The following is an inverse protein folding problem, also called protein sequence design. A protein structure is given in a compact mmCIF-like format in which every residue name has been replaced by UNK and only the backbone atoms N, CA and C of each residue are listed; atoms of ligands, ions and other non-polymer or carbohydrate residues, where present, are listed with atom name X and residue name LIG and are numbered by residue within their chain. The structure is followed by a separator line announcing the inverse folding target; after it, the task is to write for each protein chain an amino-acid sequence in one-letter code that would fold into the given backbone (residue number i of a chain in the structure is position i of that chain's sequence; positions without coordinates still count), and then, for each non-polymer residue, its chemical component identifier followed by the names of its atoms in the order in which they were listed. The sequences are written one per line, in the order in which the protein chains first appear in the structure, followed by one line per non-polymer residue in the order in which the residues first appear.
data_IF_827226721966
#
_entry.id   IF_827226721966
#
_cell.length_a   1.000
_cell.length_b   1.000
_cell.length_c   1.000
_cell.angle_alpha   90.00
_cell.angle_beta   90.00
_cell.angle_gamma   90.00
#
_symmetry.space_group_name_H-M   'P 1'
#
loop_
_entity.id
_entity.type
_entity.pdbx_description
1 polymer ?
#
# COMPACT_ATOMS: atom_id res chain seq x y z
N UNK A 1 -14.26 -32.49 3.48
CA UNK A 1 -14.38 -31.21 3.25
C UNK A 1 -13.43 -30.55 3.73
N UNK A 2 -12.77 -29.33 3.29
CA UNK A 2 -11.59 -28.36 3.48
C UNK A 2 -12.78 -27.01 4.03
N UNK A 3 -12.17 -27.30 5.20
CA UNK A 3 -12.89 -25.78 6.21
C UNK A 3 -11.62 -25.32 6.14
N UNK A 4 -10.73 -24.48 5.68
CA UNK A 4 -9.66 -23.33 5.69
C UNK A 4 -9.99 -22.26 5.57
N UNK A 5 -9.14 -21.59 7.02
CA UNK A 5 -9.19 -20.27 7.10
C UNK A 5 -8.16 -19.64 6.47
N UNK A 6 -8.42 -18.55 6.06
CA UNK A 6 -6.80 -17.60 5.75
C UNK A 6 -6.50 -16.49 6.59
N UNK A 7 -5.40 -16.55 7.43
CA UNK A 7 -4.80 -16.10 8.40
C UNK A 7 -3.74 -14.79 8.04
N UNK A 8 -3.88 -13.15 7.30
CA UNK A 8 -3.36 -12.93 7.31
C UNK A 8 -2.55 -11.33 8.46
N UNK A 9 -1.95 -11.53 9.00
CA UNK A 9 -1.67 -10.46 10.25
C UNK A 9 -0.45 -9.08 9.73
N UNK A 10 -0.68 -8.12 10.27
CA UNK A 10 0.18 -6.99 10.38
C UNK A 10 1.15 -7.32 11.53
N UNK A 11 2.26 -6.95 11.20
CA UNK A 11 3.58 -7.42 12.52
C UNK A 11 3.16 -6.02 13.97
N UNK A 12 3.65 -6.72 14.93
CA UNK A 12 3.23 -6.37 16.11
C UNK A 12 3.28 -4.48 16.63
N UNK A 13 4.85 -4.28 15.85
CA UNK A 13 5.00 -3.23 16.01
C UNK A 13 4.53 -1.80 15.15
N UNK A 14 3.63 -2.26 14.24
CA UNK A 14 2.43 -1.05 13.84
C UNK A 14 1.53 -0.72 14.64
N UNK A 15 1.31 -1.18 15.96
CA UNK A 15 0.41 -0.92 17.16
C UNK A 15 1.60 0.79 18.31
N UNK A 16 2.43 0.33 17.71
CA UNK A 16 3.66 1.66 19.12
C UNK A 16 3.96 2.75 17.40
N UNK A 17 3.40 2.08 16.56
CA UNK A 17 3.74 3.34 15.22
C UNK A 17 2.85 4.29 15.02
N UNK A 18 1.57 3.74 15.00
CA UNK A 18 0.82 3.98 14.13
C UNK A 18 -0.30 4.48 15.11
N UNK A 19 -0.43 6.06 14.84
CA UNK A 19 -1.70 6.95 15.73
C UNK A 19 -2.65 6.78 14.65
N UNK A 20 -3.62 6.02 14.99
CA UNK A 20 -5.33 6.42 14.85
C UNK A 20 -5.81 7.54 14.66
N UNK A 21 -5.50 7.85 16.08
CA UNK A 21 -6.35 9.08 16.13
C UNK A 21 -5.78 10.54 15.79
N UNK A 22 -4.60 10.57 15.20
CA UNK A 22 -3.72 11.72 14.55
C UNK A 22 -4.72 12.29 13.22
N UNK A 23 -4.67 13.24 13.00
CA UNK A 23 -5.48 13.44 11.73
C UNK A 23 -4.22 14.24 10.67
N UNK A 24 -4.36 13.73 9.03
CA UNK A 24 -3.54 14.05 7.84
C UNK A 24 -4.26 14.60 7.27
N UNK A 25 -4.22 15.68 7.39
CA UNK A 25 -4.81 16.37 5.94
C UNK A 25 -4.09 16.93 4.49
N UNK A 26 -2.80 16.78 4.77
CA UNK A 26 -2.00 17.06 3.86
C UNK A 26 -1.58 15.58 3.14
N UNK A 27 -1.77 15.55 1.83
CA UNK A 27 -1.50 14.51 0.56
C UNK A 27 0.25 13.93 1.23
N UNK A 28 1.02 14.93 1.04
CA UNK A 28 2.58 14.71 1.77
C UNK A 28 2.98 13.67 2.82
N UNK A 29 1.78 14.17 3.91
CA UNK A 29 1.62 13.44 5.20
C UNK A 29 1.01 12.18 5.24
N UNK A 30 0.00 11.77 4.18
CA UNK A 30 -0.31 10.68 3.88
C UNK A 30 1.02 9.85 2.86
N UNK A 31 1.34 10.29 2.33
CA UNK A 31 2.66 9.32 1.54
C UNK A 31 3.53 9.41 2.49
N UNK A 32 4.10 10.08 3.29
CA UNK A 32 5.32 9.90 4.48
C UNK A 32 4.63 8.91 5.07
N UNK A 33 3.68 8.47 5.43
CA UNK A 33 3.31 7.37 6.65
C UNK A 33 2.74 6.16 5.61
N UNK A 34 3.16 6.02 4.32
CA UNK A 34 3.19 4.90 3.27
C UNK A 34 4.84 4.39 3.46
N UNK A 35 5.44 5.71 3.60
CA UNK A 35 6.85 5.47 3.37
C UNK A 35 7.87 4.98 4.97
N UNK A 36 7.14 5.78 5.49
CA UNK A 36 7.90 5.11 7.01
C UNK A 36 7.12 4.10 7.36
N UNK A 37 6.08 3.56 6.53
CA UNK A 37 5.45 1.83 7.03
C UNK A 37 6.59 0.98 6.11
N UNK A 38 6.87 1.07 5.12
CA UNK A 38 7.66 0.65 4.12
C UNK A 38 8.70 0.57 4.55
N UNK A 39 9.59 1.87 5.42
CA UNK A 39 11.16 1.88 5.88
C UNK A 39 11.12 0.55 7.29
N UNK A 40 9.70 0.94 7.66
CA UNK A 40 9.98 0.29 9.33
C UNK A 40 9.55 -1.14 8.74
N UNK A 41 8.90 -1.94 7.94
CA UNK A 41 8.83 -3.03 7.85
C UNK A 41 10.04 -3.67 7.09
N UNK A 42 11.03 -3.11 6.93
CA UNK A 42 12.54 -3.57 6.48
C UNK A 42 13.36 -3.42 7.68
N UNK A 43 13.26 -2.24 8.52
CA UNK A 43 13.99 -2.22 9.45
C UNK A 43 14.00 -3.41 10.56
N UNK A 44 12.56 -3.53 10.91
CA UNK A 44 12.07 -4.65 11.79
C UNK A 44 12.45 -6.22 10.74
N UNK A 45 12.77 -5.80 9.66
CA UNK A 45 13.09 -7.55 8.83
C UNK A 45 11.98 -8.33 9.30
N UNK A 46 10.39 -7.52 8.95
CA UNK A 46 9.16 -8.10 8.89
C UNK A 46 8.73 -8.23 7.67
N UNK A 47 9.38 -8.17 6.30
CA UNK A 47 8.78 -7.97 4.72
C UNK A 47 9.64 -6.90 3.60
N UNK A 48 8.58 -7.39 2.78
CA UNK A 48 9.40 -6.56 1.86
C UNK A 48 9.46 -5.07 2.01
N UNK A 49 9.56 -4.14 0.78
CA UNK A 49 9.91 -2.46 0.84
C UNK A 49 8.97 -1.85 0.85
N UNK A 50 7.58 -2.27 1.09
CA UNK A 50 6.55 -1.94 0.89
C UNK A 50 5.13 -1.68 1.99
N UNK A 51 4.67 -0.18 2.05
CA UNK A 51 4.13 0.01 2.99
C UNK A 51 2.57 1.03 2.32
N UNK A 52 1.29 0.76 2.72
CA UNK A 52 0.27 1.58 2.11
C UNK A 52 -0.74 2.21 3.02
N UNK A 53 -1.63 2.82 3.43
CA UNK A 53 -2.50 3.31 4.49
C UNK A 53 -3.67 4.14 3.39
N UNK A 54 -4.63 3.60 4.30
CA UNK A 54 -6.25 4.03 3.60
C UNK A 54 -6.90 5.32 4.73
N UNK A 55 -7.25 6.15 4.15
CA UNK A 55 -7.72 7.38 4.78
C UNK A 55 -8.67 7.31 4.16
N UNK A 56 -10.22 8.27 4.91
CA UNK A 56 -11.04 8.61 4.78
C UNK A 56 -11.03 9.99 5.69
N UNK A 57 -11.49 11.26 4.29
CA UNK A 57 -10.93 12.64 4.96
C UNK A 57 -9.61 12.24 5.44
N UNK A 58 -8.89 12.84 6.26
CA UNK A 58 -8.20 13.43 7.05
C UNK A 58 -8.19 12.52 8.48
N UNK A 59 -8.81 11.20 8.34
CA UNK A 59 -8.65 10.11 9.58
C UNK A 59 -8.13 8.92 8.60
N UNK A 60 -7.74 8.75 9.49
CA UNK A 60 -6.66 6.72 9.06
C UNK A 60 -7.50 5.94 9.03
N UNK A 61 -7.59 5.19 8.50
CA UNK A 61 -8.70 3.63 8.50
C UNK A 61 -8.05 2.51 8.99
N UNK A 62 -6.82 2.27 7.99
CA UNK A 62 -6.07 1.05 7.95
C UNK A 62 -4.96 1.09 7.26
N UNK A 63 -3.94 0.61 7.93
CA UNK A 63 -2.74 0.67 7.20
C UNK A 63 -2.20 -1.21 6.41
N UNK A 64 -1.21 -1.00 5.67
CA UNK A 64 -0.48 -2.30 5.18
C UNK A 64 0.75 -2.28 5.08
N UNK A 65 1.25 -3.45 5.27
CA UNK A 65 2.78 -3.13 4.97
C UNK A 65 2.88 -4.45 4.03
N UNK A 66 3.67 -5.15 3.24
CA UNK A 66 4.01 -6.75 2.68
C UNK A 66 4.26 -7.38 3.60
N UNK A 67 3.21 -8.37 3.34
CA UNK A 67 4.01 -9.54 4.31
C UNK A 67 3.88 -11.18 3.44
N UNK A 68 4.35 -11.39 2.19
CA UNK A 68 4.28 -12.43 1.14
C UNK A 68 5.14 -13.14 1.98
N UNK A 69 6.18 -13.29 2.11
CA UNK A 69 6.93 -14.08 3.01
C UNK A 69 6.54 -14.39 4.16
N UNK A 70 6.84 -13.61 5.14
CA UNK A 70 6.04 -14.07 6.33
C UNK A 70 5.00 -14.99 6.30
N UNK A 71 3.96 -14.59 5.74
CA UNK A 71 2.36 -15.49 5.59
C UNK A 71 2.55 -16.40 4.78
N UNK A 72 3.69 -17.27 3.94
CA UNK A 72 3.48 -17.79 2.88
C UNK A 72 2.53 -17.04 1.86
N UNK A 73 2.57 -16.08 1.54
CA UNK A 73 0.67 -15.45 0.80
C UNK A 73 1.16 -14.12 -0.58
N UNK A 74 1.35 -14.92 -1.44
CA UNK A 74 1.48 -14.18 -3.09
C UNK A 74 0.98 -12.90 -2.77
N UNK A 75 -0.06 -12.77 -2.18
CA UNK A 75 -1.32 -11.85 -2.49
C UNK A 75 -1.28 -10.63 -1.20
N UNK A 76 -0.29 -11.13 -0.09
CA UNK A 76 0.00 -10.32 0.87
C UNK A 76 0.80 -8.82 1.12
N UNK A 77 0.21 -8.44 0.04
CA UNK A 77 1.05 -7.20 -0.98
C UNK A 77 0.63 -6.43 0.00
N UNK A 78 1.56 -4.58 0.52
CA UNK A 78 1.02 -3.72 1.35
C UNK A 78 -0.05 -2.88 1.27
N UNK A 79 -0.86 -3.09 -0.01
CA UNK A 79 -2.03 -2.21 -0.72
C UNK A 79 -3.24 -3.12 -0.42
N UNK A 80 -2.59 -4.38 -0.72
CA UNK A 80 -3.93 -5.41 -0.15
C UNK A 80 -4.40 -5.82 1.04
N UNK A 81 -3.06 -5.64 1.98
CA UNK A 81 -3.37 -5.81 3.46
C UNK A 81 -4.23 -4.22 3.85
N UNK A 82 -3.45 -3.14 3.79
CA UNK A 82 -4.02 -2.34 3.77
C UNK A 82 -5.71 -2.08 3.48
N UNK A 83 -6.07 -2.12 2.06
CA UNK A 83 -7.46 -2.42 1.51
C UNK A 83 -8.18 -3.55 2.54
N UNK A 84 -7.67 -4.37 3.05
CA UNK A 84 -8.39 -5.56 3.83
C UNK A 84 -8.57 -5.21 4.62
N UNK A 85 -7.43 -4.76 5.41
CA UNK A 85 -7.85 -4.39 7.20
C UNK A 85 -8.91 -3.52 7.12
N UNK A 86 -8.68 -2.12 6.32
CA UNK A 86 -9.67 -1.41 6.07
C UNK A 86 -11.10 -1.61 6.02
N UNK A 87 -11.37 -2.20 4.85
CA UNK A 87 -12.71 -3.18 4.91
C UNK A 87 -13.45 -3.86 5.97
N UNK A 88 -12.37 -4.63 6.65
CA UNK A 88 -12.35 -5.60 7.70
C UNK A 88 -12.95 -4.62 9.08
N UNK A 89 -11.70 -3.49 9.32
CA UNK A 89 -12.58 -2.27 10.25
C UNK A 89 -13.76 -1.71 10.13
N UNK A 90 -13.92 -1.37 8.52
CA UNK A 90 -15.03 -0.70 8.56
C UNK A 90 -16.70 -1.68 8.28
N UNK A 91 -16.29 -3.11 8.61
CA UNK A 91 -17.01 -4.23 8.07
C UNK A 91 -17.62 -3.75 6.55
N UNK A 92 -17.36 -3.10 5.54
CA UNK A 92 -17.47 -2.95 4.13
C UNK A 92 -16.44 -3.89 3.13
N UNK A 93 -17.06 -4.48 2.07
CA UNK A 93 -16.40 -4.55 1.09
C UNK A 93 -16.14 -3.59 0.03
N UNK A 94 -17.07 -2.20 0.27
CA UNK A 94 -16.44 -1.25 -0.65
C UNK A 94 -16.12 -0.27 0.18
N UNK A 95 -15.16 0.59 -0.04
CA UNK A 95 -15.14 1.73 1.26
C UNK A 95 -15.46 3.35 0.95
N UNK A 96 -15.66 3.40 -0.18
CA UNK A 96 -16.60 4.96 -0.43
C UNK A 96 -18.19 4.51 -0.46
N UNK A 97 -18.44 3.21 0.12
CA UNK A 97 -20.29 3.24 -0.10
C UNK A 97 -20.52 3.92 1.13
N UNK A 98 -20.28 4.91 2.23
CA UNK A 98 -20.47 5.49 3.27
C UNK A 98 -20.55 6.83 2.80
N UNK A 99 -20.11 7.46 1.42
CA UNK A 99 -19.86 8.60 0.83
C UNK A 99 -18.94 9.43 1.44
N UNK A 100 -17.71 9.06 1.89
CA UNK A 100 -16.69 9.54 2.57
C UNK A 100 -15.83 9.48 1.48
N UNK A 101 -15.16 10.27 0.95
CA UNK A 101 -14.42 10.04 0.33
C UNK A 101 -12.72 8.93 0.60
N UNK A 102 -12.55 8.03 -0.08
CA UNK A 102 -11.85 7.26 0.56
C UNK A 102 -10.34 7.62 -0.37
N UNK A 103 -8.95 7.93 0.55
CA UNK A 103 -7.29 8.11 -0.60
C UNK A 103 -6.92 6.71 0.28
N UNK A 104 -5.99 5.83 -1.06
CA UNK A 104 -5.04 5.05 -0.53
C UNK A 104 -3.95 5.95 -1.14
N UNK A 105 -2.71 5.80 0.27
CA UNK A 105 -1.36 6.15 0.05
C UNK A 105 -0.78 4.86 -0.49
N UNK A 106 0.46 5.21 -1.14
CA UNK A 106 1.84 3.51 -1.65
C UNK A 106 2.30 3.88 -1.29
N UNK A 107 3.38 3.75 -0.79
CA UNK A 107 5.40 3.69 -0.78
C UNK A 107 5.80 3.62 -2.51
N UNK A 108 4.98 3.17 -3.38
CA UNK A 108 5.54 2.64 -4.68
C UNK A 108 3.75 2.54 -5.99
N UNK A 109 4.36 2.40 -6.82
CA UNK A 109 3.37 2.25 -7.67
C UNK A 109 2.76 0.80 -7.31
N UNK A 110 1.25 0.86 -7.86
CA UNK A 110 0.38 -0.81 -7.31
C UNK A 110 0.97 -1.64 -8.91
N UNK A 111 1.71 -2.90 -8.55
CA UNK A 111 1.57 -4.30 -9.40
C UNK A 111 0.67 -4.20 -10.23
N UNK A 112 0.23 -5.20 -11.21
CA UNK A 112 -0.85 -6.05 -11.65
C UNK A 112 -1.95 -6.06 -10.67
N UNK A 113 -1.67 -7.18 -10.13
CA UNK A 113 -2.58 -7.46 -9.09
C UNK A 113 -3.19 -6.27 -7.83
N UNK A 114 -2.34 -5.51 -7.49
CA UNK A 114 -3.01 -4.73 -6.57
C UNK A 114 -3.62 -3.36 -7.41
N UNK A 115 -3.05 -2.99 -8.41
CA UNK A 115 -4.04 -2.11 -9.62
C UNK A 115 -5.39 -2.65 -9.80
N UNK A 116 -5.69 -4.01 -9.95
CA UNK A 116 -6.78 -4.48 -9.89
C UNK A 116 -7.39 -4.54 -9.04
N UNK A 117 -7.15 -4.76 -7.43
CA UNK A 117 -7.41 -4.68 -5.67
C UNK A 117 -8.37 -3.24 -5.64
N UNK A 118 -7.50 -2.25 -6.51
CA UNK A 118 -7.99 -0.77 -6.20
C UNK A 118 -9.04 -0.21 -7.03
N UNK A 119 -9.31 -1.17 -8.05
CA UNK A 119 -10.41 -0.70 -8.68
C UNK A 119 -11.93 -1.74 -7.89
N UNK A 120 -11.35 -2.73 -7.55
CA UNK A 120 -13.11 -3.35 -6.41
C UNK A 120 -12.65 -2.39 -5.14
N UNK A 121 -12.16 -2.07 -4.35
CA UNK A 121 -12.08 -1.65 -3.16
C UNK A 121 -12.74 -0.73 -2.80
N UNK A 122 -12.88 0.03 -3.53
CA UNK A 122 -13.73 1.92 -4.13
C UNK A 122 -13.27 2.76 -2.62
N UNK A 123 -11.77 3.04 -3.63
CA UNK A 123 -10.92 4.35 -3.35
C UNK A 123 -11.62 5.47 -4.59
N UNK A 124 -11.76 6.58 -4.04
CA UNK A 124 -11.81 8.08 -4.84
C UNK A 124 -10.30 8.72 -5.43
N UNK A 125 -9.07 7.84 -4.42
CA UNK A 125 -7.96 8.61 -4.61
C UNK A 125 -6.67 7.87 -4.16
N UNK A 126 -5.55 7.69 -5.11
CA UNK A 126 -4.47 6.99 -5.22
C UNK A 126 -3.35 7.67 -5.18
N UNK A 127 -2.69 7.83 -4.20
CA UNK A 127 -1.43 8.93 -3.60
C UNK A 127 -0.23 7.55 -4.16
N UNK A 128 0.84 7.99 -5.22
CA UNK A 128 1.88 7.01 -5.30
C UNK A 128 3.34 7.99 -5.14
N UNK A 129 4.03 7.00 -4.50
CA UNK A 129 5.60 7.46 -3.87
C UNK A 129 6.25 7.18 -5.19
N UNK A 130 7.07 6.01 -5.33
CA UNK A 130 7.83 5.58 -6.53
C UNK A 130 7.02 4.99 -7.21
N UNK A 131 8.09 4.79 -8.15
CA UNK A 131 7.24 4.15 -9.79
C UNK A 131 7.92 3.39 -9.58
N UNK A 132 7.33 2.11 -10.80
CA UNK A 132 7.68 0.96 -11.53
C UNK A 132 8.82 1.02 -11.52
N UNK A 133 9.51 1.93 -12.25
CA UNK A 133 11.65 1.90 -12.66
C UNK A 133 12.10 1.82 -11.17
N UNK A 134 11.72 2.65 -10.39
CA UNK A 134 12.84 2.78 -8.93
C UNK A 134 12.90 1.32 -8.27
N UNK A 135 11.23 0.79 -8.19
CA UNK A 135 10.76 -0.53 -8.22
C UNK A 135 12.06 -1.43 -8.70
N UNK A 136 11.64 -1.93 -9.48
CA UNK A 136 12.24 -2.75 -11.02
C UNK A 136 14.11 -2.49 -10.46
N UNK A 137 14.44 -1.09 -10.67
CA UNK A 137 16.18 -0.96 -10.83
C UNK A 137 16.87 -1.01 -9.31
N UNK A 138 15.95 -0.14 -8.39
CA UNK A 138 16.94 -0.26 -6.77
C UNK A 138 16.29 -1.55 -6.40
N UNK A 139 15.16 -2.80 -5.81
CA UNK A 139 15.14 -3.67 -5.63
C UNK A 139 15.07 -4.81 -6.12
N UNK A 140 14.59 -5.05 -7.15
CA UNK A 140 14.71 -6.00 -8.13
C UNK A 140 13.35 -6.95 -8.79
N UNK A 141 12.30 -6.17 -8.50
CA UNK A 141 11.03 -6.62 -8.03
C UNK A 141 10.11 -6.22 -9.51
N UNK A 142 9.15 -7.19 -9.34
CA UNK A 142 8.48 -7.44 -10.96
C UNK A 142 7.35 -6.76 -10.33
N UNK A 143 6.63 -5.95 -11.19
CA UNK A 143 5.44 -5.19 -11.37
C UNK A 143 4.29 -5.48 -12.26
N UNK A 144 4.73 -6.82 -13.24
CA UNK A 144 3.84 -7.61 -13.97
C UNK A 144 3.38 -6.45 -15.28
N UNK A 145 2.26 -7.23 -16.11
CA UNK A 145 1.82 -6.35 -16.78
C UNK A 145 0.85 -5.43 -16.35
N UNK A 146 1.03 -4.11 -16.36
CA UNK A 146 -0.28 -3.07 -16.52
C UNK A 146 -0.80 -2.18 -17.89
N UNK A 147 -2.21 -2.84 -18.08
CA UNK A 147 -2.72 -1.63 -19.54
C UNK A 147 -1.67 -0.53 -19.75
N UNK A 148 -1.63 -0.34 -20.87
CA UNK A 148 -0.60 0.55 -21.52
C UNK A 148 -1.01 2.23 -21.00
N UNK A 149 -2.32 2.80 -20.49
CA UNK A 149 -2.92 3.41 -19.90
C UNK A 149 -3.72 3.03 -18.63
N UNK A 150 -2.81 2.50 -17.93
CA UNK A 150 -3.97 1.99 -16.10
C UNK A 150 -4.12 3.22 -15.79
N UNK A 151 -3.22 5.00 -15.73
CA UNK A 151 -4.07 5.55 -15.01
C UNK A 151 -5.39 6.12 -15.63
N UNK A 152 -5.29 6.47 -16.78
CA UNK A 152 -6.55 6.71 -17.75
C UNK A 152 -7.67 5.40 -17.55
N UNK A 153 -7.47 4.56 -16.73
CA UNK A 153 -8.44 3.87 -16.77
C UNK A 153 -9.08 3.38 -15.64
N UNK A 154 -7.94 4.00 -14.37
CA UNK A 154 -8.75 4.69 -12.75
C UNK A 154 -9.11 5.61 -12.87
N UNK A 155 -8.38 6.90 -13.74
CA UNK A 155 -9.50 8.14 -14.01
C UNK A 155 -10.77 7.66 -14.62
N UNK A 156 -10.66 6.89 -15.69
CA UNK A 156 -12.49 6.70 -15.76
C UNK A 156 -13.25 5.96 -14.61
N UNK A 157 -12.91 5.45 -13.83
CA UNK A 157 -13.18 4.84 -12.76
C UNK A 157 -13.96 6.25 -12.01
N UNK A 158 -13.63 7.21 -11.85
CA UNK A 158 -13.76 8.34 -10.62
C UNK A 158 -12.25 7.98 -9.80
N UNK A 159 -11.24 7.54 -10.20
CA UNK A 159 -10.22 7.23 -9.10
C UNK A 159 -8.98 8.69 -9.73
N UNK A 160 -8.91 9.43 -8.92
CA UNK A 160 -7.70 10.80 -8.93
C UNK A 160 -6.46 10.22 -8.43
N UNK A 161 -5.61 9.85 -9.48
CA UNK A 161 -4.32 9.01 -9.86
C UNK A 161 -3.03 10.66 -9.05
N UNK A 162 -2.34 10.20 -8.18
CA UNK A 162 -0.88 11.35 -7.94
C UNK A 162 0.28 10.43 -7.88
N UNK A 163 1.55 10.73 -8.51
CA UNK A 163 2.32 9.76 -8.84
C UNK A 163 3.60 10.91 -8.48
N UNK A 164 4.35 10.47 -7.71
CA UNK A 164 6.29 11.08 -7.73
C UNK A 164 5.98 11.73 -6.44
N UNK A 165 5.11 11.43 -5.87
CA UNK A 165 5.06 12.31 -4.31
C UNK A 165 5.72 11.64 -2.75
N UNK A 166 6.99 12.45 -2.72
CA UNK A 166 8.21 11.70 -1.90
C UNK A 166 9.37 11.64 -2.84
N UNK A 167 8.94 10.63 -3.85
CA UNK A 167 9.64 10.10 -4.55
C UNK A 167 11.33 9.54 -3.96
N UNK A 168 11.89 10.43 -4.02
CA UNK A 168 13.25 10.41 -3.46
C UNK A 168 13.23 9.77 -1.95
N UNK A 169 12.00 9.64 -1.33
CA UNK A 169 12.38 9.36 0.60
C UNK A 169 11.73 8.16 -0.64
N UNK A 170 10.69 7.34 -1.05
CA UNK A 170 10.93 6.45 -1.26
C UNK A 170 11.75 5.64 -1.80
N UNK A 171 12.48 5.88 -2.82
CA UNK A 171 13.75 5.86 -3.79
C UNK A 171 14.99 5.00 -2.63
N UNK A 172 14.90 5.92 -1.64
CA UNK A 172 15.90 5.64 -0.34
C UNK A 172 15.67 4.25 0.42
N UNK A 173 14.25 3.98 0.67
CA UNK A 173 13.68 2.74 1.50
C UNK A 173 14.02 1.72 0.26
N UNK A 174 14.54 1.76 -1.20
CA UNK A 174 14.08 0.95 -1.76
C UNK A 174 15.80 0.41 -1.96
N UNK A 175 16.26 1.67 -1.92
CA UNK A 175 17.83 1.53 -1.95
C UNK A 175 18.62 0.85 -0.64
N UNK A 176 18.32 0.97 -0.07
CA UNK A 176 18.24 0.53 1.22
C UNK A 176 18.42 -1.18 1.21
N UNK A 177 16.94 -1.61 0.76
CA UNK A 177 16.58 -3.28 0.76
C UNK A 177 17.38 -3.85 -0.47
N UNK A 178 17.46 -3.12 -1.71
CA UNK A 178 18.65 -3.71 -2.58
C UNK A 178 19.80 -4.20 -1.83
N UNK A 179 20.44 -2.72 -1.65
CA UNK A 179 22.02 -3.42 -0.93
C UNK A 179 21.82 -3.75 0.05
N UNK A 180 21.02 -4.48 1.01
CA UNK A 180 20.80 -5.91 2.04
C UNK A 180 21.00 -6.74 1.44
N UNK A 181 20.60 -7.13 0.20
CA UNK A 181 21.40 -8.59 -0.71
C UNK A 181 19.66 -9.38 0.25
N UNK A 182 18.22 -8.94 0.57
CA UNK A 182 17.57 -9.94 0.74
C UNK A 182 16.38 -9.49 -0.33
N UNK A 183 16.64 -9.95 -1.02
CA UNK A 183 15.71 -10.16 -2.47
C UNK A 183 15.43 -11.91 -2.25
N UNK A 184 14.06 -12.13 -2.43
CA UNK A 184 13.63 -13.01 -2.59
C UNK A 184 12.61 -13.33 -3.63
#
# INVERSE_FOLDING_TARGET
MIYAQLHLTLPAWIHDEVDASRSYPGTEEKVALAIQLSRRNVDHRSGGPFGAAVFSGDRLVGVGVNRVVPHNCSAAHAEVMALATSQQRLQSYRLNQAGERITLATSAQPCSMCYGAVVWAGIDELLIAARADDVQDLAGFDEGPLPADWKGELEKRGIAVHTDLMRDHARDVLRDYGESGIVY
#
